data_IF_448679094061
#
_entry.id   IF_448679094061
#
_cell.length_a   1.000
_cell.length_b   1.000
_cell.length_c   1.000
_cell.angle_alpha   90.00
_cell.angle_beta   90.00
_cell.angle_gamma   90.00
#
_symmetry.space_group_name_H-M   'P 1'
#
loop_
_entity.id
_entity.type
_entity.pdbx_description
1 polymer ?
#
# COMPACT_ATOMS: atom_id res chain seq x y z
N UNK A 1 -6.16 -20.13 -30.11
CA UNK A 1 -5.79 -20.35 -28.59
C UNK A 1 -6.16 -18.75 -28.77
N UNK A 2 -6.87 -18.58 -27.12
CA UNK A 2 -7.26 -17.11 -26.73
C UNK A 2 -5.77 -16.99 -25.62
N UNK A 3 -5.46 -15.52 -26.15
CA UNK A 3 -4.31 -14.89 -25.51
C UNK A 3 -5.12 -14.58 -24.46
N UNK A 4 -4.49 -14.45 -23.08
CA UNK A 4 -4.90 -13.75 -22.00
C UNK A 4 -4.03 -12.35 -21.27
N UNK A 5 -4.70 -12.07 -20.78
CA UNK A 5 -4.02 -10.40 -20.04
C UNK A 5 -4.23 -11.00 -18.19
N UNK A 6 -3.34 -11.50 -17.38
CA UNK A 6 -2.92 -12.57 -16.25
C UNK A 6 -1.83 -11.75 -15.14
N UNK A 7 -1.92 -11.85 -14.03
CA UNK A 7 -1.09 -11.91 -13.01
C UNK A 7 -0.27 -13.44 -13.13
N UNK A 8 0.99 -13.18 -12.96
CA UNK A 8 1.73 -13.63 -12.67
C UNK A 8 2.31 -13.92 -10.94
N UNK A 9 2.56 -14.91 -10.22
CA UNK A 9 2.96 -14.72 -8.57
C UNK A 9 4.48 -14.97 -8.93
N UNK A 10 4.83 -13.33 -8.81
CA UNK A 10 6.35 -13.17 -7.99
C UNK A 10 6.28 -13.14 -6.93
N UNK A 11 7.52 -12.71 -5.90
CA UNK A 11 7.65 -12.41 -4.70
C UNK A 11 7.66 -13.73 -3.59
N UNK A 12 7.84 -13.50 -2.44
CA UNK A 12 8.06 -14.50 -1.39
C UNK A 12 6.70 -15.11 -0.58
N UNK A 13 7.13 -15.98 0.33
CA UNK A 13 6.19 -16.23 1.37
C UNK A 13 5.15 -14.93 1.75
N UNK A 14 3.86 -14.79 1.93
CA UNK A 14 2.80 -14.28 2.69
C UNK A 14 3.87 -12.66 2.24
N UNK A 15 4.45 -11.55 1.05
CA UNK A 15 4.13 -10.91 0.22
C UNK A 15 4.72 -11.07 -0.90
N UNK A 16 2.95 -10.96 -1.75
CA UNK A 16 2.85 -11.66 -3.14
C UNK A 16 3.53 -10.08 -3.79
N UNK A 17 3.90 -10.16 -4.92
CA UNK A 17 4.38 -9.47 -5.92
C UNK A 17 3.40 -9.78 -7.87
N UNK A 18 3.24 -9.26 -7.92
CA UNK A 18 2.61 -9.72 -9.46
C UNK A 18 3.04 -8.97 -10.64
N UNK A 19 3.43 -9.55 -11.59
CA UNK A 19 3.91 -9.34 -13.16
C UNK A 19 2.29 -9.48 -14.02
N UNK A 20 2.11 -8.30 -14.60
CA UNK A 20 1.06 -8.34 -15.09
C UNK A 20 1.91 -8.91 -16.70
N UNK A 21 1.37 -9.81 -17.21
CA UNK A 21 1.75 -10.37 -18.66
C UNK A 21 0.58 -10.67 -19.79
N UNK A 22 0.94 -10.84 -20.92
CA UNK A 22 0.44 -11.50 -22.24
C UNK A 22 0.33 -13.19 -22.42
N UNK A 23 -0.12 -13.58 -21.79
CA UNK A 23 0.19 -15.41 -22.47
C UNK A 23 -0.99 -16.40 -22.79
N UNK A 24 -0.39 -17.26 -23.55
CA UNK A 24 -1.21 -18.34 -23.77
C UNK A 24 -1.94 -18.82 -22.37
N UNK A 25 -3.59 -18.80 -22.72
CA UNK A 25 -4.22 -19.32 -21.44
C UNK A 25 -3.95 -20.86 -21.14
N UNK A 26 -3.26 -21.72 -21.59
CA UNK A 26 -2.82 -22.90 -21.36
C UNK A 26 -1.89 -22.90 -20.99
N UNK A 27 -0.86 -21.90 -21.07
CA UNK A 27 0.35 -21.64 -20.42
C UNK A 27 0.26 -21.71 -18.98
N UNK A 28 0.89 -22.82 -17.98
CA UNK A 28 1.16 -22.39 -16.60
C UNK A 28 1.10 -21.31 -15.90
N UNK A 29 0.63 -20.72 -14.67
CA UNK A 29 0.71 -19.40 -14.06
C UNK A 29 1.66 -18.33 -14.51
N UNK A 30 2.60 -19.57 -13.61
CA UNK A 30 4.26 -18.61 -13.91
C UNK A 30 4.56 -19.21 -14.75
N UNK A 31 4.72 -19.51 -15.74
CA UNK A 31 5.43 -20.21 -17.51
C UNK A 31 6.02 -19.13 -18.12
N UNK A 32 6.45 -19.78 -19.28
CA UNK A 32 6.55 -18.34 -20.37
C UNK A 32 5.22 -17.69 -21.02
N UNK A 33 5.40 -16.62 -21.19
CA UNK A 33 4.67 -15.30 -21.23
C UNK A 33 5.07 -15.13 -22.79
N UNK A 34 4.40 -14.22 -23.48
CA UNK A 34 4.86 -13.39 -24.65
C UNK A 34 5.14 -12.02 -24.17
N UNK A 35 4.98 -11.31 -23.52
CA UNK A 35 5.26 -10.01 -23.35
C UNK A 35 4.69 -9.76 -21.67
N UNK A 36 5.37 -9.08 -20.62
CA UNK A 36 5.09 -8.95 -19.88
C UNK A 36 5.01 -7.05 -19.94
N UNK A 37 3.94 -6.57 -19.70
CA UNK A 37 3.01 -5.34 -19.85
C UNK A 37 2.78 -4.52 -18.36
N UNK A 38 3.39 -4.97 -17.77
CA UNK A 38 2.99 -4.44 -16.15
C UNK A 38 3.72 -5.03 -14.75
N UNK A 39 3.57 -4.37 -13.70
CA UNK A 39 3.39 -5.18 -12.43
C UNK A 39 2.61 -4.32 -11.39
N UNK A 40 2.16 -5.20 -10.40
CA UNK A 40 1.08 -4.97 -9.39
C UNK A 40 1.64 -5.03 -8.10
N UNK A 41 1.83 -4.54 -7.20
CA UNK A 41 2.13 -4.89 -5.66
C UNK A 41 0.70 -4.26 -4.86
N UNK A 42 0.08 -5.50 -4.16
CA UNK A 42 -0.22 -5.38 -3.11
C UNK A 42 -0.47 -5.02 -1.86
N UNK A 43 1.03 -5.10 -1.69
CA UNK A 43 1.97 -5.18 -0.41
C UNK A 43 1.76 -3.43 0.22
N UNK A 44 1.84 -2.34 -0.70
CA UNK A 44 1.44 -1.06 -0.22
C UNK A 44 0.13 -0.19 -0.76
N UNK A 45 -0.21 0.53 0.36
CA UNK A 45 -1.38 1.26 0.12
C UNK A 45 -0.89 2.67 0.22
N UNK A 46 -1.85 3.37 -0.78
CA UNK A 46 -2.33 2.69 -1.95
C UNK A 46 -1.31 1.79 -2.87
N UNK A 47 -2.06 0.66 -3.54
CA UNK A 47 -1.64 -0.13 -3.93
C UNK A 47 -0.59 0.03 -5.22
N UNK A 48 0.94 -0.22 -5.63
CA UNK A 48 1.65 0.29 -6.92
C UNK A 48 1.48 -0.10 -7.95
N UNK A 49 1.24 0.59 -9.19
CA UNK A 49 0.29 -0.55 -10.32
C UNK A 49 1.56 0.44 -11.36
N UNK A 50 2.67 -0.66 -11.89
CA UNK A 50 3.15 -0.44 -13.34
C UNK A 50 2.21 -0.64 -14.55
N UNK A 51 2.18 -0.10 -14.96
CA UNK A 51 1.38 -0.56 -16.77
C UNK A 51 1.85 0.22 -17.54
N UNK A 52 2.49 -0.44 -18.71
CA UNK A 52 2.48 0.08 -19.95
C UNK A 52 0.98 -0.03 -20.61
N UNK A 53 0.28 1.59 -20.65
CA UNK A 53 -1.12 1.51 -21.42
C UNK A 53 -0.89 1.43 -22.66
N UNK A 54 0.00 1.55 -23.61
CA UNK A 54 0.12 1.15 -25.00
C UNK A 54 0.24 0.00 -25.22
N UNK A 55 1.51 -0.87 -24.57
CA UNK A 55 1.09 -2.42 -24.59
C UNK A 55 0.04 -2.90 -24.30
N UNK A 56 -0.62 -2.71 -23.24
CA UNK A 56 -1.90 -3.34 -22.51
C UNK A 56 -3.03 -2.74 -23.97
N UNK A 57 -3.16 -1.94 -24.57
CA UNK A 57 -4.48 -1.26 -25.72
C UNK A 57 -3.81 -2.42 -26.73
N UNK A 58 -2.66 -2.21 -27.28
CA UNK A 58 -2.22 -3.00 -28.23
C UNK A 58 -3.09 -4.92 -28.41
N UNK A 59 -2.18 -5.38 -27.35
CA UNK A 59 -2.83 -6.80 -27.15
C UNK A 59 -4.49 -6.85 -26.79
N UNK A 60 -5.26 -5.96 -26.52
CA UNK A 60 -6.56 -5.93 -26.35
C UNK A 60 -7.04 -5.75 -27.53
N UNK A 61 -6.81 -4.34 -28.20
CA UNK A 61 -6.70 -4.97 -30.24
C UNK A 61 -6.64 -6.18 -30.58
N UNK A 62 -5.50 -6.84 -30.40
CA UNK A 62 -5.42 -7.93 -31.24
C UNK A 62 -6.31 -9.82 -30.35
N UNK A 63 -7.32 -8.90 -29.58
CA UNK A 63 -8.35 -9.69 -28.67
C UNK A 63 -7.85 -10.62 -27.45
N UNK A 64 -6.67 -10.44 -27.36
CA UNK A 64 -6.08 -10.96 -25.42
C UNK A 64 -7.18 -10.24 -24.58
N UNK A 65 -8.19 -11.74 -24.14
CA UNK A 65 -9.06 -11.69 -22.61
C UNK A 65 -8.11 -11.24 -21.44
N UNK A 66 -9.06 -10.26 -20.69
CA UNK A 66 -8.44 -9.43 -19.37
C UNK A 66 -8.78 -10.96 -18.45
N UNK A 67 -8.36 -11.49 -17.35
CA UNK A 67 -8.84 -11.80 -16.12
C UNK A 67 -9.15 -10.74 -15.34
N UNK A 68 -9.95 -11.01 -14.63
CA UNK A 68 -10.80 -10.28 -13.63
C UNK A 68 -10.24 -9.30 -12.77
N UNK A 69 -9.52 -9.68 -12.56
CA UNK A 69 -8.60 -9.04 -11.10
C UNK A 69 -7.52 -8.17 -12.41
N UNK A 70 -6.96 -8.74 -13.49
CA UNK A 70 -6.34 -7.72 -14.51
C UNK A 70 -7.42 -6.81 -14.97
N UNK A 71 -8.14 -6.71 -15.40
CA UNK A 71 -9.50 -6.21 -15.80
C UNK A 71 -9.86 -4.69 -14.95
N UNK A 72 -9.71 -5.05 -13.46
CA UNK A 72 -9.78 -4.11 -12.70
C UNK A 72 -8.49 -3.36 -12.74
N UNK A 73 -7.23 -3.93 -12.82
CA UNK A 73 -6.07 -3.21 -13.07
C UNK A 73 -5.88 -2.23 -14.33
N UNK A 74 -6.29 -2.83 -15.36
CA UNK A 74 -6.36 -2.16 -16.39
C UNK A 74 -7.11 -1.16 -16.53
N UNK A 75 -8.67 -1.18 -16.31
CA UNK A 75 -9.95 -0.48 -15.99
C UNK A 75 -8.44 1.26 -14.95
N UNK A 76 -8.51 0.34 -13.90
CA UNK A 76 -7.72 1.54 -12.80
C UNK A 76 -7.07 2.39 -13.50
N UNK A 77 -6.19 2.12 -14.25
CA UNK A 77 -4.97 3.12 -14.62
C UNK A 77 -5.34 3.38 -16.14
N UNK A 78 -6.54 3.09 -16.69
CA UNK A 78 -6.87 3.59 -17.91
C UNK A 78 -6.89 2.81 -19.53
N UNK A 79 -6.37 1.36 -19.69
CA UNK A 79 -6.05 0.95 -20.83
C UNK A 79 -7.33 0.18 -21.27
N UNK A 80 -8.58 0.27 -20.55
CA UNK A 80 -9.76 -0.62 -21.21
C UNK A 80 -10.15 0.88 -21.94
N UNK A 81 -10.20 2.33 -21.03
CA UNK A 81 -10.61 3.27 -21.74
C UNK A 81 -10.09 3.69 -22.83
N UNK A 82 -8.52 3.87 -22.32
CA UNK A 82 -8.34 4.20 -24.01
C UNK A 82 -8.33 3.32 -25.04
N UNK A 83 -8.61 1.91 -24.98
CA UNK A 83 -9.06 1.23 -26.09
C UNK A 83 -10.34 1.10 -26.39
N UNK A 84 -11.56 1.88 -25.57
CA UNK A 84 -12.56 2.18 -26.05
C UNK A 84 -12.87 3.16 -26.91
N UNK A 85 -11.85 4.14 -26.47
CA UNK A 85 -11.81 5.59 -27.29
C UNK A 85 -10.78 5.26 -28.85
N UNK A 86 -10.42 4.56 -28.63
CA UNK A 86 -9.69 3.91 -29.93
C UNK A 86 -10.42 3.42 -30.85
N UNK A 87 -11.14 2.66 -30.58
CA UNK A 87 -12.49 1.98 -30.73
C UNK A 87 -13.52 3.02 -31.62
N UNK A 88 -13.85 4.11 -30.80
CA UNK A 88 -14.92 5.46 -31.29
C UNK A 88 -14.06 5.91 -32.41
N UNK A 89 -12.85 6.00 -32.30
CA UNK A 89 -11.68 6.33 -33.42
C UNK A 89 -11.68 5.86 -34.93
N UNK A 90 -11.96 4.48 -34.81
CA UNK A 90 -11.64 3.66 -36.08
C UNK A 90 -13.49 3.64 -36.60
N UNK A 91 -14.37 3.98 -35.88
CA UNK A 91 -15.55 3.89 -36.24
C UNK A 91 -15.84 5.33 -36.74
N UNK A 92 -15.13 6.21 -36.53
CA UNK A 92 -15.35 7.66 -37.18
C UNK A 92 -16.21 8.50 -36.18
N UNK A 93 -16.72 8.22 -34.96
CA UNK A 93 -17.27 8.84 -34.06
C UNK A 93 -16.76 9.98 -33.15
N UNK A 94 -15.27 9.65 -32.97
CA UNK A 94 -14.48 10.73 -32.90
C UNK A 94 -13.41 11.03 -33.34
N UNK A 95 -12.34 12.13 -33.18
CA UNK A 95 -11.06 12.70 -33.93
C UNK A 95 -10.38 11.58 -33.17
N UNK A 96 -8.68 11.62 -32.97
CA UNK A 96 -7.86 11.19 -32.03
C UNK A 96 -7.55 12.80 -31.18
N UNK A 97 -7.09 13.75 -31.55
CA UNK A 97 -6.98 14.62 -30.65
C UNK A 97 -8.50 14.75 -29.32
N UNK A 98 -9.59 14.40 -30.11
CA UNK A 98 -10.82 13.96 -28.81
C UNK A 98 -10.68 12.67 -28.02
N UNK A 99 -10.16 12.12 -28.47
CA UNK A 99 -9.83 10.70 -27.60
C UNK A 99 -8.38 11.07 -26.85
N UNK A 100 -7.67 11.94 -26.98
CA UNK A 100 -6.74 11.73 -26.29
C UNK A 100 -6.85 13.08 -25.05
N UNK A 101 -7.99 14.30 -25.43
CA UNK A 101 -8.28 14.93 -24.22
C UNK A 101 -9.04 14.23 -23.49
N UNK A 102 -10.20 13.38 -24.00
CA UNK A 102 -11.05 12.96 -22.78
C UNK A 102 -10.27 12.02 -21.99
N UNK A 103 -9.20 11.31 -22.73
CA UNK A 103 -8.17 10.87 -21.88
C UNK A 103 -7.09 11.17 -20.85
N UNK A 104 -6.83 12.07 -21.53
CA UNK A 104 -6.37 12.95 -20.36
C UNK A 104 -6.92 13.53 -19.42
N UNK A 105 -8.32 14.58 -19.15
CA UNK A 105 -9.13 15.07 -18.48
C UNK A 105 -9.76 13.77 -17.54
N UNK A 106 -9.64 12.11 -17.96
CA UNK A 106 -9.83 11.35 -16.69
C UNK A 106 -8.93 10.70 -16.31
N UNK A 107 -7.71 10.71 -16.61
CA UNK A 107 -6.20 10.78 -15.94
C UNK A 107 -6.17 11.85 -14.93
N UNK A 108 -6.47 13.01 -14.95
CA UNK A 108 -6.27 14.14 -13.94
C UNK A 108 -6.97 14.21 -12.99
N UNK A 109 -8.32 13.38 -13.09
CA UNK A 109 -9.72 13.56 -12.35
C UNK A 109 -9.34 11.90 -11.07
N UNK A 110 -8.63 11.03 -12.04
CA UNK A 110 -7.85 9.73 -11.06
C UNK A 110 -7.07 10.16 -10.83
N UNK A 111 -5.82 10.83 -10.92
CA UNK A 111 -4.73 11.44 -10.46
C UNK A 111 -5.18 12.02 -9.14
N UNK A 112 -5.95 13.21 -9.16
CA UNK A 112 -7.04 13.85 -8.02
C UNK A 112 -7.74 12.38 -6.86
N UNK A 113 -8.51 12.03 -7.41
CA UNK A 113 -9.14 11.03 -6.51
C UNK A 113 -8.19 10.02 -5.48
N UNK A 114 -6.52 9.38 -6.15
CA UNK A 114 -5.83 9.06 -5.88
C UNK A 114 -5.17 9.15 -4.53
N UNK A 115 -4.89 10.93 -4.87
CA UNK A 115 -4.18 11.77 -3.94
C UNK A 115 -5.14 12.14 -2.78
N UNK A 116 -6.26 12.54 -3.57
CA UNK A 116 -7.31 12.61 -2.38
C UNK A 116 -7.07 10.94 -1.52
N UNK A 117 -7.12 10.07 -1.84
CA UNK A 117 -7.09 8.85 -0.65
C UNK A 117 -5.82 8.26 -0.21
N UNK A 118 -4.32 9.25 -0.80
CA UNK A 118 -3.55 9.08 -0.13
C UNK A 118 -3.43 9.69 1.16
N UNK A 119 -3.63 11.28 0.79
CA UNK A 119 -3.30 12.10 2.15
C UNK A 119 -4.72 12.05 2.99
N UNK A 120 -5.56 11.16 3.23
CA UNK A 120 -6.50 10.46 3.75
C UNK A 120 -6.18 9.53 4.23
N UNK A 121 -5.30 8.51 3.83
CA UNK A 121 -4.61 7.61 4.20
C UNK A 121 -3.51 7.77 5.50
N UNK A 122 -2.83 9.02 4.56
CA UNK A 122 -1.53 9.60 5.89
C UNK A 122 -2.28 10.21 6.96
N UNK A 123 -3.39 11.12 7.16
CA UNK A 123 -3.60 11.85 8.02
C UNK A 123 -4.10 10.46 8.93
N UNK A 124 -5.22 8.99 8.86
CA UNK A 124 -5.51 8.29 9.59
C UNK A 124 -4.06 7.28 9.82
N UNK A 125 -3.34 7.38 9.58
CA UNK A 125 -1.84 6.49 10.32
C UNK A 125 -1.31 7.15 10.63
N UNK A 126 -1.47 8.82 10.73
CA UNK A 126 -0.78 9.92 11.76
C UNK A 126 -1.47 9.52 12.51
N UNK A 127 -3.04 9.81 13.01
CA UNK A 127 -3.91 10.07 14.53
C UNK A 127 -3.82 8.57 14.65
N UNK A 128 -3.89 7.24 14.21
CA UNK A 128 -3.37 5.86 14.84
C UNK A 128 -2.21 5.83 15.40
N UNK A 129 -1.22 6.44 14.63
CA UNK A 129 0.04 6.60 15.38
C UNK A 129 0.05 7.25 16.84
N UNK A 130 -0.76 8.61 16.92
CA UNK A 130 -0.59 9.33 17.70
C UNK A 130 -1.13 8.66 19.26
N UNK A 131 -2.80 7.97 18.79
CA UNK A 131 -3.14 7.44 19.75
C UNK A 131 -2.53 6.23 20.36
N UNK A 132 -1.87 5.72 19.60
CA UNK A 132 -0.88 4.53 20.42
C UNK A 132 -0.12 5.14 20.97
N UNK A 133 0.71 5.87 20.43
CA UNK A 133 2.05 6.47 21.69
C UNK A 133 1.27 7.05 23.20
N UNK A 134 -0.06 7.67 22.23
CA UNK A 134 -0.57 8.34 23.89
C UNK A 134 -0.75 7.18 25.01
N UNK A 135 -1.79 6.21 23.76
CA UNK A 135 -1.79 4.96 25.13
C UNK A 135 -0.70 4.31 25.46
N UNK A 136 0.28 3.68 24.92
CA UNK A 136 1.43 3.17 25.26
C UNK A 136 2.25 4.60 26.43
N UNK A 137 2.08 6.06 26.18
CA UNK A 137 2.45 7.11 27.74
C UNK A 137 1.58 6.52 28.75
N UNK A 138 0.54 6.55 28.95
CA UNK A 138 -0.61 6.16 29.87
C UNK A 138 -0.28 4.91 30.68
N UNK A 139 -0.13 4.00 29.76
CA UNK A 139 0.22 2.49 30.17
C UNK A 139 1.86 2.11 30.98
N UNK A 140 2.26 2.90 30.54
CA UNK A 140 3.93 3.50 30.94
C UNK A 140 3.97 4.27 32.29
N UNK A 141 3.14 5.23 32.14
CA UNK A 141 2.92 6.22 33.24
C UNK A 141 2.05 5.65 34.71
N UNK A 142 1.05 4.70 34.41
CA UNK A 142 0.50 3.66 35.37
C UNK A 142 1.59 2.28 36.30
N UNK A 143 2.40 2.02 35.12
CA UNK A 143 2.98 0.95 35.61
C UNK A 143 4.09 1.88 36.00
N UNK A 144 4.63 3.10 35.90
CA UNK A 144 5.17 3.62 37.27
C UNK A 144 5.15 4.23 37.75
N UNK A 145 3.82 4.37 38.16
CA UNK A 145 2.92 4.94 39.39
C UNK A 145 3.13 3.68 40.22
N UNK A 146 2.51 2.75 40.03
CA UNK A 146 2.11 1.48 40.52
C UNK A 146 3.61 0.94 40.98
N UNK A 147 4.89 0.92 40.97
CA UNK A 147 6.29 0.51 40.83
C UNK A 147 6.90 1.59 41.84
N UNK A 148 6.63 2.85 42.31
CA UNK A 148 6.46 3.61 43.12
C UNK A 148 6.21 3.18 44.38
N UNK A 149 6.97 2.76 45.85
CA UNK A 149 7.19 2.29 46.72
C UNK A 149 6.04 3.54 47.35
N UNK A 150 5.34 3.32 48.19
CA UNK A 150 4.98 4.19 49.29
C UNK A 150 5.67 4.55 50.02
N UNK A 151 6.36 5.87 50.57
CA UNK A 151 7.39 6.09 52.01
C UNK A 151 6.27 5.42 52.93
N UNK A 152 6.78 4.65 53.70
CA UNK A 152 5.71 4.38 55.39
C UNK A 152 6.70 5.65 55.86
N UNK A 153 5.60 6.73 56.46
CA UNK A 153 5.57 7.52 57.71
C UNK A 153 5.35 6.38 58.96
N UNK A 154 7.04 6.28 59.56
CA UNK A 154 7.14 6.93 60.85
C UNK A 154 7.30 5.61 62.28
N UNK A 155 8.43 5.22 62.34
CA UNK A 155 8.59 4.98 63.78
C UNK A 155 9.67 4.18 63.76
N UNK A 156 11.40 5.20 64.76
CA UNK A 156 12.12 4.83 66.32
C UNK A 156 12.83 6.00 65.63
N UNK A 157 12.86 6.90 66.82
CA UNK A 157 13.53 7.25 68.06
C UNK A 157 13.45 6.41 69.27
N UNK A 158 13.87 5.91 69.99
CA UNK A 158 15.42 6.57 70.75
C UNK A 158 16.63 5.63 70.71
N UNK A 159 17.47 5.96 71.15
CA UNK A 159 18.65 5.73 72.12
C UNK A 159 19.87 7.14 72.27
N UNK A 160 19.78 7.22 73.59
CA UNK A 160 21.43 8.02 73.93
C UNK A 160 22.22 6.95 74.21
N UNK A 161 23.70 7.49 74.39
CA UNK A 161 25.03 7.49 75.14
C UNK A 161 25.31 5.73 74.99
N UNK A 162 26.84 6.25 74.00
CA UNK A 162 28.26 5.75 75.44
C UNK A 162 29.31 6.60 74.15
N UNK A 163 29.38 7.56 74.81
CA UNK A 163 31.15 8.04 74.38
C UNK A 163 32.11 6.71 75.35
N UNK A 164 32.85 6.59 74.30
CA UNK A 164 34.54 6.01 75.15
C UNK A 164 35.79 6.36 74.04
N UNK A 165 35.52 7.51 74.26
CA UNK A 165 36.97 7.94 73.90
C UNK A 165 38.00 7.74 75.44
N UNK A 166 39.02 6.80 74.98
CA UNK A 166 40.41 6.74 75.80
C UNK A 166 41.06 5.97 75.06
N UNK A 167 42.13 6.20 74.18
CA UNK A 167 43.10 6.22 73.57
C UNK A 167 44.28 7.18 74.37
N UNK A 168 45.44 6.86 74.58
CA UNK A 168 46.38 7.79 75.50
C UNK A 168 47.15 8.90 74.83
N UNK A 169 47.12 10.51 75.51
CA UNK A 169 48.34 10.98 75.54
C UNK A 169 47.99 12.39 76.28
#
# INVERSE_FOLDING_TARGET
MPVKIRLQRHGKKGKPYYWIVAADSRAKRDGKYLEKIGAYNPNTNPATIELDVDGAVKWLQNGAQPTDTAKAILSYKGALLKNHLAGGVRKGALTEEQAEEKFNAWLEEKAAKIEAKASGLAKADADAKAKALEAEKAVNEARIAANTPEEEVAEEAPAAEADASNEEE
#
